data_IF_808568870082
#
_entry.id   IF_808568870082
#
_cell.length_a   1.000
_cell.length_b   1.000
_cell.length_c   1.000
_cell.angle_alpha   90.00
_cell.angle_beta   90.00
_cell.angle_gamma   90.00
#
_symmetry.space_group_name_H-M   'P 1'
#
loop_
_entity.id
_entity.type
_entity.pdbx_description
1 polymer ?
#
# COMPACT_ATOMS: atom_id res chain seq x y z
N UNK A 1 27.29 -18.50 -18.97
CA UNK A 1 27.13 -16.99 -17.94
C UNK A 1 26.87 -15.94 -18.38
N UNK A 2 27.26 -15.26 -19.76
CA UNK A 2 26.46 -14.56 -20.96
C UNK A 2 24.53 -14.75 -20.88
N UNK A 3 24.88 -15.91 -21.35
CA UNK A 3 23.49 -16.08 -21.65
C UNK A 3 22.48 -16.04 -20.74
N UNK A 4 22.87 -16.54 -19.18
CA UNK A 4 21.53 -16.03 -17.99
C UNK A 4 21.64 -13.91 -17.59
N UNK A 5 23.02 -13.55 -18.12
CA UNK A 5 23.15 -12.50 -18.12
C UNK A 5 21.59 -11.67 -19.01
N UNK A 6 21.78 -11.94 -20.30
CA UNK A 6 20.79 -11.43 -21.45
C UNK A 6 19.78 -11.43 -21.24
N UNK A 7 19.21 -12.65 -20.34
CA UNK A 7 17.73 -13.03 -20.06
C UNK A 7 17.26 -12.52 -19.12
N UNK A 8 18.51 -12.01 -18.36
CA UNK A 8 17.79 -11.52 -16.66
C UNK A 8 17.92 -9.71 -17.09
N UNK A 9 18.24 -9.04 -18.26
CA UNK A 9 18.48 -7.86 -18.68
C UNK A 9 16.88 -7.59 -19.66
N UNK A 10 16.57 -8.48 -20.39
CA UNK A 10 15.55 -8.97 -21.52
C UNK A 10 14.27 -8.70 -20.49
N UNK A 11 14.04 -9.83 -19.14
CA UNK A 11 13.48 -9.56 -18.43
C UNK A 11 12.82 -8.27 -17.54
N UNK A 12 14.07 -7.60 -17.65
CA UNK A 12 13.63 -6.01 -16.48
C UNK A 12 12.77 -5.38 -16.95
N UNK A 13 12.67 -5.49 -17.99
CA UNK A 13 11.26 -4.01 -18.72
C UNK A 13 9.82 -4.75 -17.49
N UNK A 14 9.45 -6.51 -18.02
CA UNK A 14 8.44 -7.25 -18.14
C UNK A 14 7.89 -7.14 -16.16
N UNK A 15 9.02 -7.37 -15.74
CA UNK A 15 9.49 -7.34 -13.99
C UNK A 15 9.09 -6.12 -13.80
N UNK A 16 9.57 -4.44 -13.95
CA UNK A 16 9.02 -3.29 -13.86
C UNK A 16 7.76 -2.93 -13.66
N UNK A 17 7.07 -3.40 -15.02
CA UNK A 17 5.55 -3.51 -15.27
C UNK A 17 4.79 -4.24 -14.55
N UNK A 18 5.10 -5.67 -14.07
CA UNK A 18 4.58 -6.41 -13.45
C UNK A 18 4.77 -5.86 -11.77
N UNK A 19 5.49 -5.39 -11.82
CA UNK A 19 5.47 -4.56 -9.91
C UNK A 19 4.86 -3.16 -10.04
N UNK A 20 4.96 -2.27 -11.13
CA UNK A 20 4.39 -1.31 -11.28
C UNK A 20 2.63 -1.97 -10.93
N UNK A 21 2.50 -2.57 -11.94
CA UNK A 21 0.71 -2.95 -11.72
C UNK A 21 0.56 -3.84 -10.42
N UNK A 22 1.11 -4.29 -10.26
CA UNK A 22 0.83 -5.16 -8.63
C UNK A 22 0.77 -4.36 -7.81
N UNK A 23 1.93 -3.90 -7.31
CA UNK A 23 2.31 -2.93 -5.87
C UNK A 23 1.54 -1.63 -6.24
N UNK A 24 1.84 -1.00 -7.43
CA UNK A 24 1.51 0.37 -7.84
C UNK A 24 -0.34 0.43 -7.70
N UNK A 25 -1.10 -0.13 -8.44
CA UNK A 25 -2.35 -0.37 -8.53
C UNK A 25 -3.40 -1.27 -7.68
N UNK A 26 -2.57 -2.87 -8.33
CA UNK A 26 -3.80 -3.84 -7.56
C UNK A 26 -3.81 -4.14 -6.08
N UNK A 27 -2.40 -3.81 -5.36
CA UNK A 27 -2.78 -3.97 -3.87
C UNK A 27 -3.13 -3.19 -2.94
N UNK A 28 -3.12 -1.81 -3.44
CA UNK A 28 -3.50 -0.98 -2.84
C UNK A 28 -5.14 -0.89 -2.83
N UNK A 29 -5.66 -0.90 -3.89
CA UNK A 29 -7.17 -1.68 -3.89
C UNK A 29 -7.72 -2.72 -3.59
N UNK A 30 -6.81 -3.66 -2.96
CA UNK A 30 -7.42 -4.75 -2.90
C UNK A 30 -7.48 -4.31 -1.06
N UNK A 31 -6.27 -3.69 -0.77
CA UNK A 31 -5.89 -3.41 0.68
C UNK A 31 -7.17 -2.79 1.49
N UNK A 32 -7.39 -1.62 0.49
CA UNK A 32 -8.25 -0.59 0.86
C UNK A 32 -9.61 -1.36 0.93
N UNK A 33 -10.18 -2.46 0.24
CA UNK A 33 -11.54 -2.99 0.13
C UNK A 33 -11.61 -3.68 1.67
N UNK A 34 -10.05 -4.02 2.33
CA UNK A 34 -10.60 -4.99 3.13
C UNK A 34 -10.24 -4.37 4.47
N UNK A 35 -9.50 -2.71 4.54
CA UNK A 35 -9.08 -2.39 5.99
C UNK A 35 -9.77 -1.03 5.55
N UNK A 36 -10.30 -0.50 4.81
CA UNK A 36 -11.35 0.41 4.75
C UNK A 36 -12.65 -0.39 4.99
N UNK A 37 -13.37 -0.59 3.86
CA UNK A 37 -14.59 -1.40 3.91
C UNK A 37 -14.56 -2.36 4.73
N UNK A 38 -14.06 -3.07 5.28
CA UNK A 38 -14.24 -4.15 6.52
C UNK A 38 -13.94 -3.66 7.65
N UNK A 39 -12.14 -3.40 7.66
CA UNK A 39 -12.32 -3.45 9.35
C UNK A 39 -12.19 -2.74 10.22
N UNK A 40 -12.09 -0.99 8.66
CA UNK A 40 -12.31 0.02 9.97
C UNK A 40 -13.86 0.13 9.84
N UNK A 41 -14.69 -0.09 9.05
CA UNK A 41 -16.03 -0.06 8.99
C UNK A 41 -16.57 -0.35 10.38
N UNK A 42 -16.24 -2.03 10.36
CA UNK A 42 -16.45 -2.63 11.90
C UNK A 42 -16.14 -1.60 13.25
N UNK A 43 -15.46 -1.39 13.27
CA UNK A 43 -14.91 -1.31 14.50
C UNK A 43 -15.21 0.82 14.79
N UNK A 44 -15.44 1.20 13.50
CA UNK A 44 -16.26 2.47 14.18
C UNK A 44 -17.93 2.26 14.24
N UNK A 45 -18.47 1.26 13.67
CA UNK A 45 -19.44 1.02 14.07
C UNK A 45 -19.52 0.67 15.16
N UNK A 46 -18.36 -0.12 16.08
CA UNK A 46 -18.24 -0.76 17.21
C UNK A 46 -18.01 0.28 18.18
N UNK A 47 -16.85 0.97 17.81
CA UNK A 47 -16.44 2.00 18.96
C UNK A 47 -16.05 3.26 18.46
N UNK A 48 -16.66 3.74 17.48
CA UNK A 48 -16.20 5.16 17.28
C UNK A 48 -15.64 5.52 16.08
N UNK A 49 -15.48 6.52 15.21
CA UNK A 49 -14.70 6.81 14.70
C UNK A 49 -13.23 7.04 14.71
N UNK A 50 -12.70 7.56 16.19
CA UNK A 50 -11.85 7.93 16.49
C UNK A 50 -10.97 6.21 16.76
N UNK A 51 -11.54 5.84 17.37
CA UNK A 51 -11.01 4.56 17.81
C UNK A 51 -10.77 3.82 16.81
N UNK A 52 -11.57 3.15 15.65
CA UNK A 52 -11.86 2.94 14.76
C UNK A 52 -11.22 2.87 13.72
N UNK A 53 -10.58 4.65 13.20
CA UNK A 53 -9.54 4.99 12.66
C UNK A 53 -8.28 4.58 13.19
N UNK A 54 -7.94 4.74 14.35
CA UNK A 54 -6.59 5.04 14.93
C UNK A 54 -6.44 3.19 15.12
N UNK A 55 -7.28 2.11 15.54
CA UNK A 55 -7.13 0.68 15.49
C UNK A 55 -6.60 0.43 14.15
N UNK A 56 -7.29 0.73 13.29
CA UNK A 56 -7.34 0.13 11.85
C UNK A 56 -5.57 0.74 11.31
N UNK A 57 -5.67 1.82 11.65
CA UNK A 57 -3.92 2.41 11.11
C UNK A 57 -2.88 1.87 12.05
N UNK A 58 -2.85 1.23 13.29
CA UNK A 58 -2.11 0.29 13.61
C UNK A 58 -2.06 -1.25 13.39
N UNK A 59 -3.19 -1.83 12.74
CA UNK A 59 -3.50 -2.89 12.26
C UNK A 59 -2.68 -3.18 11.25
N UNK A 60 -2.85 -2.09 10.25
CA UNK A 60 -2.31 -1.90 8.80
C UNK A 60 -0.57 -1.83 8.92
N UNK A 61 -0.53 -1.43 9.76
CA UNK A 61 1.15 -1.07 10.00
C UNK A 61 1.56 -2.17 10.72
N UNK A 62 1.09 -3.05 11.46
CA UNK A 62 1.74 -3.88 12.44
C UNK A 62 1.80 -5.12 11.02
N UNK A 63 0.44 -5.57 10.09
CA UNK A 63 0.67 -6.46 9.06
C UNK A 63 1.78 -6.04 8.22
N UNK A 64 2.22 -5.08 8.15
CA UNK A 64 3.38 -4.75 7.07
C UNK A 64 4.50 -5.10 7.89
N UNK A 65 4.95 -5.23 9.20
CA UNK A 65 6.26 -5.53 10.20
C UNK A 65 6.39 -6.79 10.33
N UNK A 66 4.98 -7.58 10.05
CA UNK A 66 5.07 -9.64 9.66
C UNK A 66 5.50 -9.78 8.32
N UNK A 67 4.64 -9.33 7.75
CA UNK A 67 4.56 -9.04 6.23
C UNK A 67 6.35 -9.15 5.43
N UNK A 68 6.83 -7.80 5.83
CA UNK A 68 7.87 -7.49 5.52
C UNK A 68 8.79 -7.97 5.79
N UNK A 69 8.97 -8.53 7.15
CA UNK A 69 9.79 -9.15 8.46
C UNK A 69 10.45 -7.54 8.57
N UNK A 70 10.18 -6.17 8.70
CA UNK A 70 10.56 -4.89 8.77
C UNK A 70 9.90 -4.00 9.97
N UNK A 71 11.00 -3.19 10.41
CA UNK A 71 10.21 -2.35 10.95
C UNK A 71 10.44 -1.16 10.37
N UNK A 72 11.40 -0.70 9.59
CA UNK A 72 11.89 0.20 9.18
C UNK A 72 10.83 1.81 9.02
N UNK A 73 9.82 0.62 8.44
CA UNK A 73 8.52 1.54 7.34
C UNK A 73 7.83 2.00 8.36
N UNK A 74 7.93 1.62 9.91
CA UNK A 74 6.69 1.30 10.91
C UNK A 74 6.05 2.78 10.42
N UNK A 75 6.49 3.92 10.96
CA UNK A 75 6.17 5.36 11.00
C UNK A 75 5.18 5.78 9.46
N UNK A 76 6.24 5.69 8.51
CA UNK A 76 5.54 6.18 7.57
C UNK A 76 4.19 5.06 7.25
N UNK A 77 4.09 3.73 7.43
CA UNK A 77 2.84 3.02 7.16
C UNK A 77 1.63 3.54 8.43
N UNK A 78 1.90 3.30 9.23
CA UNK A 78 0.95 4.12 10.51
C UNK A 78 0.35 5.80 10.29
N UNK A 79 1.39 6.79 9.57
CA UNK A 79 1.25 8.00 9.02
C UNK A 79 0.05 7.36 7.82
N UNK A 80 0.46 6.87 6.84
CA UNK A 80 -0.34 6.39 5.68
C UNK A 80 -1.60 5.93 6.31
N UNK A 81 -1.81 5.05 7.46
CA UNK A 81 -2.82 4.41 7.75
C UNK A 81 -3.74 5.54 8.30
N UNK A 82 -3.42 6.37 9.12
CA UNK A 82 -4.19 7.01 9.51
C UNK A 82 -4.65 8.39 8.76
N UNK A 83 -4.24 8.79 7.55
CA UNK A 83 -4.81 9.18 6.05
C UNK A 83 -5.52 8.28 5.29
N UNK A 84 -5.46 7.72 5.49
CA UNK A 84 -6.00 6.51 4.08
C UNK A 84 -7.10 6.41 5.34
N UNK A 85 -6.92 6.29 6.41
CA UNK A 85 -8.64 6.27 7.86
C UNK A 85 -9.26 7.61 7.58
N UNK A 86 -8.70 8.47 7.55
CA UNK A 86 -9.40 9.70 7.68
C UNK A 86 -9.70 10.34 6.52
N UNK A 87 -9.29 9.89 5.18
CA UNK A 87 -10.00 9.89 4.04
C UNK A 87 -11.11 9.30 3.08
N UNK A 88 -10.95 7.96 4.08
CA UNK A 88 -12.36 7.33 3.98
C UNK A 88 -13.01 7.74 5.08
N UNK A 89 -12.84 8.36 6.20
CA UNK A 89 -13.97 8.80 7.09
C UNK A 89 -14.63 10.14 6.38
N UNK A 90 -13.88 10.96 5.89
CA UNK A 90 -14.53 12.17 5.11
C UNK A 90 -15.21 12.35 3.78
N UNK A 91 -15.00 10.74 3.15
CA UNK A 91 -14.95 10.89 1.34
C UNK A 91 -15.77 9.86 1.46
N UNK A 92 -14.97 8.25 1.87
CA UNK A 92 -15.20 7.02 1.25
C UNK A 92 -13.81 6.34 1.25
N UNK A 93 -14.44 4.80 0.79
CA UNK A 93 -13.59 3.88 0.36
C UNK A 93 -12.78 3.99 -0.90
N UNK A 94 -13.35 4.73 -1.61
CA UNK A 94 -13.38 4.78 -3.39
C UNK A 94 -12.19 6.05 -2.81
N UNK A 95 -12.53 6.73 -2.45
CA UNK A 95 -10.92 8.15 -2.45
C UNK A 95 -10.09 7.81 -1.52
N UNK A 96 -10.38 7.12 -0.68
CA UNK A 96 -9.29 6.14 0.18
C UNK A 96 -8.15 5.46 -0.57
N UNK A 97 -9.10 4.41 -1.77
CA UNK A 97 -8.50 4.14 -2.76
C UNK A 97 -7.76 4.80 -3.57
N UNK A 98 -8.52 5.76 -4.32
CA UNK A 98 -7.65 6.54 -5.36
C UNK A 98 -6.28 7.29 -4.37
N UNK A 99 -6.31 7.76 -3.60
CA UNK A 99 -5.54 8.19 -2.58
C UNK A 99 -3.75 7.19 -2.46
N UNK A 100 -4.12 6.19 -2.21
CA UNK A 100 -3.03 4.92 -1.68
C UNK A 100 -2.72 4.49 -3.29
N UNK A 101 -3.49 4.25 -4.21
CA UNK A 101 -3.18 4.12 -5.64
C UNK A 101 -2.36 4.83 -6.34
N UNK A 102 -2.44 6.53 -6.31
CA UNK A 102 -1.40 7.28 -6.49
C UNK A 102 -0.22 7.44 -5.43
N UNK A 103 -0.16 7.29 -4.68
CA UNK A 103 0.80 7.15 -3.41
C UNK A 103 1.63 6.17 -3.99
N UNK A 104 1.37 5.14 -4.09
CA UNK A 104 1.88 3.82 -4.03
C UNK A 104 2.29 3.90 -5.60
N UNK A 105 1.58 4.13 -6.56
CA UNK A 105 2.13 4.08 -8.24
C UNK A 105 3.43 5.15 -8.22
N UNK A 106 3.31 6.44 -7.71
CA UNK A 106 4.58 7.21 -7.71
C UNK A 106 5.72 6.65 -6.72
N UNK A 107 5.21 6.05 -5.36
CA UNK A 107 6.54 5.94 -4.79
C UNK A 107 7.55 4.36 -5.75
N UNK A 108 6.49 3.64 -6.25
CA UNK A 108 6.88 2.30 -7.31
C UNK A 108 7.57 2.80 -8.61
N UNK A 109 7.38 3.91 -9.12
CA UNK A 109 7.75 4.30 -10.38
C UNK A 109 8.99 4.56 -10.11
N UNK A 110 9.25 5.59 -8.89
CA UNK A 110 10.14 6.32 -8.72
C UNK A 110 11.18 5.42 -8.30
N UNK A 111 11.00 4.26 -7.56
CA UNK A 111 11.87 2.81 -6.99
C UNK A 111 11.96 2.48 -8.59
N UNK A 112 11.34 1.83 -9.59
CA UNK A 112 12.06 1.67 -10.76
C UNK A 112 13.08 2.58 -11.26
N UNK A 113 12.75 3.82 -11.43
CA UNK A 113 13.82 4.84 -12.01
C UNK A 113 15.12 4.86 -11.04
N UNK A 114 14.75 4.85 -9.78
CA UNK A 114 16.23 4.88 -9.45
C UNK A 114 16.41 3.34 -9.46
N UNK A 115 16.04 2.41 -9.66
CA UNK A 115 16.66 1.21 -9.97
C UNK A 115 17.35 0.68 -11.45
N UNK A 116 16.44 1.33 -12.33
CA UNK A 116 17.00 1.41 -13.84
C UNK A 116 17.77 2.29 -14.79
N UNK A 117 18.00 3.64 -13.66
CA UNK A 117 19.15 4.68 -14.28
C UNK A 117 20.65 4.31 -13.27
#
# INVERSE_FOLDING_TARGET
MSEGLGSAVEGMPVLAIVFLAGNGLLVPIAEEQVWRGIVQSDLVDGWGALAGVAVTAVLFACKHVIVDLSIVRLTTLLTLGLLFGVVRHRWGTASSAVTHVLLNTVSTAALIAVALG
#
